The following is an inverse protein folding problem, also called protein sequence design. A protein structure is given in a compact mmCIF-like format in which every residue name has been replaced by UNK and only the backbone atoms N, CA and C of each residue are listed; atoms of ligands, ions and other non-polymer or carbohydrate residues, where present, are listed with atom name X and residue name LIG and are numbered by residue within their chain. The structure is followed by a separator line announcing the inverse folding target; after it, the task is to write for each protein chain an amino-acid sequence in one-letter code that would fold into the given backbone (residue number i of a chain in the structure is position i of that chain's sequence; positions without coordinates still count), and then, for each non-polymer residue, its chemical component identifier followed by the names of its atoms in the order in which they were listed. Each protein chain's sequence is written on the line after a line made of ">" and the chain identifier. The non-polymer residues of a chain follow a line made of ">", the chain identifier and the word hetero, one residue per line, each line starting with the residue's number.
data_IF_195494820364
#
_entry.id   IF_195494820364
#
_cell.length_a   1.000
_cell.length_b   1.000
_cell.length_c   1.000
_cell.angle_alpha   90.00
_cell.angle_beta   90.00
_cell.angle_gamma   90.00
#
_symmetry.space_group_name_H-M   'P 1'
#
loop_
_entity.id
_entity.type
_entity.pdbx_description
1 polymer ?
#
# COMPACT_ATOMS: atom_id res chain seq x y z
N UNK A 1 32.35 -7.45 -56.64
CA UNK A 1 31.96 -9.00 -56.45
C UNK A 1 33.72 -9.70 -56.45
N UNK A 2 33.09 -10.66 -55.51
CA UNK A 2 34.56 -11.72 -55.33
C UNK A 2 33.93 -12.71 -54.72
N UNK A 3 33.21 -13.97 -55.07
CA UNK A 3 32.72 -14.93 -54.34
C UNK A 3 33.52 -16.13 -54.28
N UNK A 4 33.79 -16.32 -53.03
CA UNK A 4 34.85 -17.70 -53.02
C UNK A 4 33.75 -18.71 -52.65
N UNK A 5 34.13 -20.12 -53.21
CA UNK A 5 33.05 -20.81 -53.66
C UNK A 5 33.90 -21.82 -53.15
N UNK A 6 33.36 -22.65 -51.95
CA UNK A 6 34.19 -24.45 -51.52
C UNK A 6 33.49 -25.11 -52.19
N UNK A 7 33.84 -26.16 -53.17
CA UNK A 7 33.18 -26.96 -53.99
C UNK A 7 33.23 -28.42 -53.07
N UNK A 8 33.04 -28.65 -52.76
CA UNK A 8 32.99 -30.14 -52.00
C UNK A 8 33.19 -31.90 -52.53
N UNK A 9 34.52 -32.03 -53.30
CA UNK A 9 34.29 -33.15 -53.38
C UNK A 9 33.29 -34.55 -52.73
N UNK A 10 32.77 -35.01 -53.48
CA UNK A 10 31.83 -36.25 -53.11
C UNK A 10 33.04 -37.24 -53.43
N UNK A 11 33.15 -38.40 -52.56
CA UNK A 11 33.40 -39.48 -52.37
C UNK A 11 32.61 -40.37 -52.12
N UNK A 12 31.62 -41.21 -53.36
CA UNK A 12 30.83 -42.05 -52.97
C UNK A 12 31.52 -43.69 -52.46
N UNK A 13 31.01 -44.07 -51.24
CA UNK A 13 31.30 -45.73 -51.44
C UNK A 13 30.03 -46.04 -50.99
N UNK A 14 29.62 -46.98 -51.74
CA UNK A 14 28.14 -47.60 -51.13
C UNK A 14 28.37 -48.90 -50.64
N UNK A 15 28.56 -49.35 -49.69
CA UNK A 15 28.01 -51.33 -49.10
C UNK A 15 26.88 -51.54 -48.72
N UNK A 16 26.10 -51.83 -49.11
CA UNK A 16 25.21 -52.54 -48.13
C UNK A 16 24.68 -53.88 -47.85
N UNK A 17 24.61 -54.13 -46.83
CA UNK A 17 23.84 -55.38 -46.13
C UNK A 17 23.25 -55.36 -44.79
N UNK A 18 21.73 -55.75 -44.51
CA UNK A 18 21.04 -56.21 -44.39
C UNK A 18 20.72 -56.59 -43.40
N UNK A 19 19.74 -56.11 -42.46
CA UNK A 19 18.70 -57.12 -41.48
C UNK A 19 19.37 -57.11 -40.18
N UNK A 20 18.73 -56.21 -39.14
CA UNK A 20 18.00 -56.88 -37.88
C UNK A 20 16.95 -56.10 -37.17
N UNK A 21 16.05 -56.74 -37.30
CA UNK A 21 14.71 -55.65 -36.99
C UNK A 21 15.25 -55.75 -34.97
N UNK A 22 15.32 -54.58 -34.23
CA UNK A 22 15.25 -54.08 -33.33
C UNK A 22 14.80 -52.77 -33.18
N UNK A 23 13.47 -52.62 -32.75
CA UNK A 23 12.52 -50.90 -32.80
C UNK A 23 13.11 -50.85 -31.41
N UNK A 24 14.08 -50.01 -30.74
CA UNK A 24 14.62 -49.20 -29.68
C UNK A 24 13.70 -47.82 -29.46
N UNK A 25 12.52 -48.14 -28.94
CA UNK A 25 12.01 -46.96 -28.39
C UNK A 25 12.50 -46.09 -27.57
N UNK A 26 13.42 -44.83 -28.92
CA UNK A 26 14.70 -44.21 -27.67
C UNK A 26 13.11 -43.13 -27.54
N UNK A 27 12.88 -42.79 -26.03
CA UNK A 27 12.40 -42.22 -25.20
C UNK A 27 12.79 -40.65 -25.52
N UNK A 28 11.74 -39.62 -25.83
CA UNK A 28 12.00 -38.53 -26.30
C UNK A 28 12.14 -37.17 -25.26
N UNK A 29 13.60 -37.88 -24.65
CA UNK A 29 13.40 -36.88 -23.24
C UNK A 29 14.89 -36.87 -23.35
N UNK A 30 15.88 -36.84 -24.66
CA UNK A 30 17.55 -36.55 -24.49
C UNK A 30 17.94 -35.69 -25.67
N UNK A 31 16.96 -34.43 -25.89
CA UNK A 31 16.90 -33.57 -27.01
C UNK A 31 17.20 -32.25 -26.13
N UNK A 32 16.91 -32.12 -24.96
CA UNK A 32 16.70 -30.71 -24.05
C UNK A 32 18.42 -30.49 -23.18
N UNK A 33 19.25 -30.79 -24.03
CA UNK A 33 20.37 -29.87 -23.52
C UNK A 33 21.61 -29.84 -24.92
N UNK A 34 21.23 -28.94 -26.19
CA UNK A 34 22.41 -28.44 -26.19
C UNK A 34 21.73 -27.38 -27.51
N UNK A 35 20.75 -26.55 -27.28
CA UNK A 35 20.47 -25.68 -28.35
C UNK A 35 20.17 -23.83 -27.78
N UNK A 36 21.03 -24.01 -26.95
CA UNK A 36 21.45 -22.24 -26.64
C UNK A 36 22.33 -22.35 -27.73
N UNK A 37 22.16 -21.67 -28.59
CA UNK A 37 22.70 -20.78 -29.20
C UNK A 37 24.32 -21.26 -29.31
N UNK A 38 24.64 -21.83 -30.21
CA UNK A 38 26.34 -22.26 -30.34
C UNK A 38 26.63 -21.33 -31.75
N UNK A 39 26.63 -19.74 -30.75
CA UNK A 39 27.21 -18.62 -31.59
C UNK A 39 28.53 -19.37 -32.10
N UNK A 40 28.80 -18.94 -33.22
CA UNK A 40 30.30 -19.44 -33.85
C UNK A 40 31.36 -18.68 -32.35
N UNK A 41 32.69 -19.30 -32.30
CA UNK A 41 33.46 -18.49 -31.13
C UNK A 41 33.83 -17.29 -32.10
N UNK A 42 33.61 -17.00 -33.12
CA UNK A 42 34.17 -15.62 -34.20
C UNK A 42 33.32 -15.03 -34.13
N UNK A 43 31.94 -15.14 -33.94
CA UNK A 43 30.88 -14.52 -33.84
C UNK A 43 30.16 -13.78 -32.53
N UNK A 44 30.34 -12.13 -32.86
CA UNK A 44 30.17 -11.10 -31.27
C UNK A 44 31.13 -10.79 -30.65
N UNK A 45 30.88 -10.89 -29.60
CA UNK A 45 32.09 -10.54 -28.30
C UNK A 45 32.45 -12.62 -27.87
N UNK A 46 33.73 -12.25 -28.61
CA UNK A 46 34.28 -13.75 -27.95
C UNK A 46 34.66 -13.71 -26.12
N UNK A 47 33.88 -15.00 -25.57
CA UNK A 47 33.80 -15.16 -24.44
C UNK A 47 35.44 -16.63 -24.59
N UNK A 48 35.56 -17.11 -25.27
CA UNK A 48 36.95 -18.25 -25.27
C UNK A 48 37.45 -17.67 -26.51
N UNK A 49 38.60 -18.99 -26.83
CA UNK A 49 39.17 -19.15 -27.73
C UNK A 49 39.21 -20.79 -28.05
N UNK A 50 39.67 -20.94 -29.27
CA UNK A 50 39.39 -22.55 -29.84
C UNK A 50 40.27 -23.37 -28.66
N UNK A 51 41.58 -22.70 -28.38
CA UNK A 51 42.10 -23.64 -26.88
C UNK A 51 41.64 -23.63 -25.97
N UNK A 52 40.09 -23.10 -25.72
CA UNK A 52 39.70 -23.18 -24.44
C UNK A 52 40.29 -22.22 -23.41
N UNK A 53 41.09 -21.37 -23.94
CA UNK A 53 41.43 -20.40 -22.48
C UNK A 53 40.39 -19.15 -23.23
N UNK A 54 40.07 -17.88 -22.06
CA UNK A 54 39.42 -16.77 -22.09
C UNK A 54 40.10 -15.81 -23.25
N UNK A 55 39.11 -15.13 -23.41
CA UNK A 55 39.51 -14.08 -24.37
C UNK A 55 39.34 -12.37 -23.92
N UNK A 56 40.62 -12.02 -23.07
CA UNK A 56 40.06 -10.93 -22.15
C UNK A 56 40.06 -9.49 -23.23
N UNK A 57 39.49 -8.43 -22.96
CA UNK A 57 39.71 -7.21 -23.93
C UNK A 57 41.16 -6.90 -23.56
N UNK A 58 41.77 -6.24 -24.36
CA UNK A 58 43.68 -5.91 -24.52
C UNK A 58 43.59 -4.30 -25.16
N UNK A 59 44.65 -3.81 -25.28
CA UNK A 59 45.00 -2.64 -25.73
C UNK A 59 46.37 -2.99 -26.22
N UNK A 60 46.26 -2.70 -27.78
CA UNK A 60 47.52 -2.87 -28.53
C UNK A 60 48.61 -2.09 -27.81
N UNK A 61 49.87 -2.67 -27.88
CA UNK A 61 51.05 -1.77 -27.28
C UNK A 61 51.43 -0.71 -28.17
N UNK A 62 52.19 0.44 -27.59
CA UNK A 62 52.38 1.26 -28.54
C UNK A 62 53.45 1.21 -29.22
N UNK A 63 53.83 -0.24 -29.18
CA UNK A 63 54.92 -0.47 -30.54
C UNK A 63 54.52 -1.26 -31.77
N UNK A 64 53.17 -1.48 -31.44
CA UNK A 64 52.39 -2.64 -32.62
C UNK A 64 51.68 -1.58 -33.53
N UNK A 65 51.42 -2.65 -34.75
CA UNK A 65 50.93 -1.79 -35.69
C UNK A 65 49.54 -0.92 -35.83
N UNK A 66 48.88 -0.94 -34.57
CA UNK A 66 47.74 0.02 -34.70
C UNK A 66 47.33 0.65 -32.57
N UNK A 67 48.98 1.17 -32.25
CA UNK A 67 49.02 1.37 -30.88
C UNK A 67 47.33 1.96 -30.27
N UNK A 68 47.37 1.59 -29.13
CA UNK A 68 46.03 2.22 -28.55
C UNK A 68 44.44 1.24 -29.19
N UNK A 69 44.20 0.68 -30.14
CA UNK A 69 43.25 -0.21 -30.65
C UNK A 69 43.00 -1.20 -29.82
N UNK A 70 41.62 -1.48 -29.66
CA UNK A 70 41.85 -2.44 -28.58
C UNK A 70 41.16 -3.62 -29.16
N UNK A 71 41.16 -5.01 -28.60
CA UNK A 71 41.05 -6.09 -29.41
C UNK A 71 40.89 -7.09 -28.18
N UNK A 72 39.53 -8.53 -28.51
CA UNK A 72 39.87 -9.51 -27.53
C UNK A 72 40.56 -10.50 -28.10
N UNK A 73 41.62 -11.38 -26.71
CA UNK A 73 42.56 -12.04 -27.83
C UNK A 73 43.02 -13.34 -26.58
N UNK A 74 43.38 -14.22 -26.90
CA UNK A 74 44.22 -15.24 -26.25
C UNK A 74 45.06 -14.79 -25.88
N UNK A 75 45.82 -14.99 -24.79
CA UNK A 75 47.27 -15.17 -24.17
C UNK A 75 48.01 -15.45 -25.41
N UNK A 76 48.18 -16.50 -26.36
CA UNK A 76 48.68 -16.65 -27.32
C UNK A 76 48.26 -16.58 -28.87
N UNK A 77 47.83 -15.63 -29.04
CA UNK A 77 47.08 -14.47 -30.33
C UNK A 77 48.31 -14.50 -31.13
N UNK A 78 49.48 -14.09 -30.52
CA UNK A 78 50.74 -14.18 -31.25
C UNK A 78 50.89 -14.62 -32.11
N UNK A 79 51.09 -16.20 -32.25
CA UNK A 79 51.37 -17.78 -32.68
C UNK A 79 50.45 -18.17 -33.71
N UNK A 80 49.12 -16.80 -33.75
CA UNK A 80 48.74 -17.11 -35.65
C UNK A 80 46.87 -18.32 -35.24
N UNK A 81 46.13 -18.55 -35.87
CA UNK A 81 45.69 -19.90 -35.86
C UNK A 81 45.68 -20.48 -35.42
N UNK A 82 45.47 -21.56 -34.52
CA UNK A 82 43.89 -21.42 -34.05
C UNK A 82 43.33 -20.24 -32.90
N UNK A 83 44.46 -19.50 -32.84
CA UNK A 83 44.11 -18.51 -31.60
C UNK A 83 43.60 -17.30 -32.22
N UNK A 84 42.60 -16.93 -31.01
CA UNK A 84 41.53 -16.18 -31.62
C UNK A 84 42.08 -14.38 -30.97
N UNK A 85 41.81 -13.99 -32.34
CA UNK A 85 42.48 -11.97 -31.81
C UNK A 85 41.00 -11.81 -32.71
N UNK A 86 39.90 -10.64 -32.05
CA UNK A 86 39.02 -10.13 -32.78
C UNK A 86 38.96 -8.20 -32.47
N UNK A 87 39.20 -7.21 -33.58
CA UNK A 87 38.87 -6.37 -32.92
C UNK A 87 37.51 -5.95 -31.81
N UNK A 88 37.87 -5.13 -31.11
CA UNK A 88 36.97 -5.23 -29.77
C UNK A 88 35.48 -4.09 -30.81
N UNK A 89 35.86 -3.29 -31.89
CA UNK A 89 35.17 -2.45 -32.59
C UNK A 89 33.99 -3.24 -33.56
N UNK A 90 35.00 -4.17 -33.84
CA UNK A 90 33.81 -5.30 -35.19
C UNK A 90 33.06 -6.51 -33.94
N UNK A 91 33.78 -6.92 -32.80
CA UNK A 91 32.80 -7.50 -31.92
C UNK A 91 31.59 -6.57 -31.34
N UNK A 92 31.94 -5.78 -31.48
CA UNK A 92 30.86 -4.96 -31.10
C UNK A 92 29.47 -4.68 -31.99
N UNK A 93 30.23 -4.32 -32.95
CA UNK A 93 29.50 -4.01 -34.47
C UNK A 93 28.52 -4.91 -34.92
N UNK A 94 29.62 -6.54 -34.23
CA UNK A 94 28.26 -7.49 -34.73
C UNK A 94 27.07 -7.88 -33.95
N UNK A 95 27.43 -7.49 -32.30
CA UNK A 95 26.71 -7.25 -31.33
C UNK A 95 25.45 -6.46 -31.46
N UNK A 96 25.76 -5.46 -32.05
CA UNK A 96 24.67 -4.03 -32.24
C UNK A 96 23.65 -4.91 -33.33
N UNK A 97 24.71 -5.29 -34.44
CA UNK A 97 23.98 -5.85 -35.97
C UNK A 97 22.51 -7.19 -35.05
N UNK A 98 23.36 -7.89 -34.29
CA UNK A 98 21.91 -8.65 -33.48
C UNK A 98 21.32 -8.10 -32.74
N UNK A 99 21.54 -7.20 -31.89
CA UNK A 99 20.68 -5.92 -31.60
C UNK A 99 19.25 -6.01 -32.36
N UNK A 100 19.95 -4.80 -33.34
CA UNK A 100 19.36 -4.60 -34.33
C UNK A 100 18.40 -5.38 -35.32
N UNK A 101 18.27 -6.44 -35.10
CA UNK A 101 17.80 -7.88 -36.26
C UNK A 101 16.93 -8.20 -35.14
N UNK A 102 17.60 -8.43 -33.67
CA UNK A 102 16.23 -8.77 -32.92
C UNK A 102 15.13 -7.54 -32.66
N UNK A 103 15.41 -6.51 -32.88
CA UNK A 103 14.38 -5.34 -32.49
C UNK A 103 13.59 -5.21 -33.56
N UNK A 104 14.03 -5.13 -34.97
CA UNK A 104 13.42 -5.37 -36.19
C UNK A 104 12.71 -6.41 -36.27
N UNK A 105 13.32 -7.56 -35.67
CA UNK A 105 11.89 -8.90 -35.70
C UNK A 105 11.56 -9.19 -34.70
N UNK A 106 10.53 -8.83 -33.93
CA UNK A 106 10.31 -9.30 -32.40
C UNK A 106 9.36 -10.38 -32.22
N UNK A 107 9.15 -11.33 -33.19
CA UNK A 107 9.28 -12.55 -32.88
C UNK A 107 9.80 -13.26 -32.71
N UNK A 108 11.04 -13.02 -32.42
CA UNK A 108 12.73 -14.05 -32.85
C UNK A 108 13.13 -13.28 -31.70
N UNK A 109 13.12 -12.04 -31.75
CA UNK A 109 14.17 -11.27 -30.43
C UNK A 109 13.44 -10.52 -29.61
N UNK A 110 14.39 -11.17 -28.52
CA UNK A 110 13.66 -10.93 -26.81
C UNK A 110 12.40 -11.36 -26.35
N UNK A 111 12.02 -12.24 -25.13
CA UNK A 111 10.52 -12.60 -25.09
C UNK A 111 9.89 -10.99 -24.26
N UNK A 112 9.16 -10.75 -25.30
CA UNK A 112 8.04 -9.10 -24.66
C UNK A 112 7.56 -10.06 -22.99
N UNK A 113 6.94 -8.98 -22.45
CA UNK A 113 6.63 -9.06 -21.51
C UNK A 113 5.32 -9.90 -21.93
N UNK A 114 4.82 -10.98 -21.80
CA UNK A 114 3.91 -11.34 -22.02
C UNK A 114 2.55 -10.95 -22.31
N UNK A 115 2.16 -10.75 -23.04
CA UNK A 115 0.68 -9.58 -23.53
C UNK A 115 -0.36 -9.45 -22.67
N UNK A 116 -0.59 -10.68 -21.48
CA UNK A 116 -1.02 -11.02 -20.33
C UNK A 116 -0.19 -9.81 -19.19
N UNK A 117 0.67 -9.94 -19.30
CA UNK A 117 1.35 -8.72 -17.99
C UNK A 117 0.85 -6.94 -18.49
N UNK A 118 1.14 -6.99 -19.68
CA UNK A 118 0.64 -5.71 -20.59
C UNK A 118 -1.11 -5.12 -20.21
N UNK A 119 -2.17 -6.42 -20.33
CA UNK A 119 -3.22 -6.32 -20.57
C UNK A 119 -3.70 -5.65 -18.68
N UNK A 120 -3.11 -7.23 -17.64
CA UNK A 120 -2.90 -6.92 -16.46
C UNK A 120 -2.74 -5.39 -15.43
N UNK A 121 -1.55 -4.51 -16.21
CA UNK A 121 -1.08 -3.16 -16.15
C UNK A 121 -2.00 -2.31 -16.41
N UNK A 122 -2.60 -2.45 -17.60
CA UNK A 122 -3.41 -1.01 -17.80
C UNK A 122 -4.75 -2.00 -17.58
N UNK A 123 -5.68 -2.87 -16.72
CA UNK A 123 -6.60 -2.97 -15.74
C UNK A 123 -6.12 -2.21 -14.37
N UNK A 124 -4.64 -2.55 -14.03
CA UNK A 124 -4.67 -1.94 -12.01
C UNK A 124 -4.74 -0.24 -12.40
N UNK A 125 -3.91 0.18 -13.81
CA UNK A 125 -3.85 1.49 -13.67
C UNK A 125 -5.74 2.04 -13.79
N UNK A 126 -6.24 1.61 -14.60
CA UNK A 126 -7.59 1.65 -15.01
C UNK A 126 -7.99 1.81 -13.24
N UNK A 127 -8.35 0.35 -12.83
CA UNK A 127 -8.50 0.54 -11.03
C UNK A 127 -7.92 1.40 -10.04
N UNK A 128 -7.12 1.76 -9.98
CA UNK A 128 -6.43 2.84 -9.69
C UNK A 128 -7.12 4.51 -9.74
N UNK A 129 -7.52 4.65 -10.87
CA UNK A 129 -7.56 5.45 -11.52
C UNK A 129 -9.41 6.10 -11.27
N UNK A 130 -10.17 4.86 -10.95
CA UNK A 130 -11.32 4.93 -10.38
C UNK A 130 -11.55 5.07 -8.71
N UNK A 131 -10.52 4.18 -8.17
CA UNK A 131 -10.30 3.96 -6.76
C UNK A 131 -10.08 5.77 -6.30
N UNK A 132 -9.20 6.52 -7.07
CA UNK A 132 -8.76 7.72 -6.80
C UNK A 132 -9.91 8.73 -6.88
N UNK A 133 -10.93 8.66 -7.95
CA UNK A 133 -11.94 9.34 -8.41
C UNK A 133 -13.28 9.07 -6.62
N UNK A 134 -13.25 7.76 -6.30
CA UNK A 134 -14.05 7.50 -5.58
C UNK A 134 -13.58 8.37 -4.05
N UNK A 135 -12.14 7.68 -4.07
CA UNK A 135 -11.86 8.43 -2.87
C UNK A 135 -12.05 10.20 -2.88
N UNK A 136 -11.59 10.68 -3.84
CA UNK A 136 -12.05 11.96 -4.33
C UNK A 136 -13.07 12.43 -3.94
N UNK A 137 -14.35 11.86 -4.22
CA UNK A 137 -15.91 12.16 -3.94
C UNK A 137 -16.05 12.12 -2.31
N UNK A 138 -15.52 10.90 -1.53
CA UNK A 138 -15.86 10.03 -0.07
C UNK A 138 -15.06 11.64 0.32
N UNK A 139 -13.92 12.24 0.29
CA UNK A 139 -13.41 13.16 0.55
C UNK A 139 -14.15 14.82 0.83
N UNK A 140 -14.75 14.70 -0.92
CA UNK A 140 -15.63 16.08 -0.96
C UNK A 140 -17.07 15.90 0.04
N UNK A 141 -17.33 14.31 -0.25
CA UNK A 141 -18.87 14.52 0.76
C UNK A 141 -18.76 14.90 2.23
N UNK A 142 -17.66 14.22 2.85
CA UNK A 142 -17.46 14.46 4.24
C UNK A 142 -16.73 15.90 4.68
N UNK A 143 -16.53 16.40 3.53
CA UNK A 143 -15.91 17.90 3.95
C UNK A 143 -17.27 18.95 3.92
N UNK A 144 -17.80 18.71 2.78
CA UNK A 144 -19.32 19.31 2.61
C UNK A 144 -20.24 18.95 4.32
N UNK A 145 -20.29 17.77 4.33
CA UNK A 145 -20.79 17.04 5.88
C UNK A 145 -19.90 18.20 7.22
N UNK A 146 -19.14 17.94 7.01
CA UNK A 146 -18.32 18.58 7.79
C UNK A 146 -18.61 20.24 8.08
N UNK A 147 -18.66 21.15 6.80
CA UNK A 147 -18.83 22.49 6.74
C UNK A 147 -19.86 22.68 7.02
N UNK A 148 -21.31 21.59 6.86
CA UNK A 148 -22.31 22.01 7.36
C UNK A 148 -22.92 21.47 8.71
N UNK A 149 -21.84 20.59 9.47
CA UNK A 149 -22.07 20.71 10.86
C UNK A 149 -22.06 21.54 11.60
N UNK A 150 -20.62 22.60 11.34
CA UNK A 150 -19.91 23.68 11.71
C UNK A 150 -20.78 24.67 11.61
N UNK A 151 -21.23 24.93 10.52
CA UNK A 151 -22.21 26.17 10.16
C UNK A 151 -23.42 26.30 11.15
N UNK A 152 -24.16 25.00 11.10
CA UNK A 152 -25.08 24.46 12.23
C UNK A 152 -25.07 24.96 13.12
N UNK A 153 -24.06 24.28 13.51
CA UNK A 153 -23.90 24.59 15.49
C UNK A 153 -23.92 25.91 15.85
N UNK A 154 -22.27 26.58 14.63
CA UNK A 154 -22.42 28.00 14.79
C UNK A 154 -24.03 28.93 14.79
N UNK A 155 -24.40 28.35 14.40
CA UNK A 155 -26.01 29.14 13.93
C UNK A 155 -26.77 29.10 14.92
N UNK A 156 -26.71 28.11 15.28
CA UNK A 156 -27.53 27.73 16.86
C UNK A 156 -27.12 28.38 17.86
N UNK A 157 -25.52 27.89 17.93
CA UNK A 157 -24.88 28.68 18.97
C UNK A 157 -25.16 30.47 18.83
N UNK A 158 -25.24 31.10 17.89
CA UNK A 158 -25.73 32.69 18.07
C UNK A 158 -27.30 32.92 18.24
N UNK A 159 -27.62 32.07 17.77
CA UNK A 159 -29.16 32.61 18.33
C UNK A 159 -29.57 31.99 19.72
N UNK A 160 -28.73 31.26 20.33
CA UNK A 160 -28.87 30.93 21.56
C UNK A 160 -28.65 32.27 22.38
N UNK A 161 -26.87 32.89 22.35
CA UNK A 161 -26.46 33.86 22.83
C UNK A 161 -27.41 35.11 22.50
N UNK A 162 -28.13 35.24 21.59
CA UNK A 162 -29.04 36.20 21.19
C UNK A 162 -29.85 36.30 22.15
N UNK A 163 -30.85 35.18 22.18
CA UNK A 163 -32.26 34.85 23.06
C UNK A 163 -31.89 35.31 24.67
N UNK A 164 -30.45 34.61 24.91
CA UNK A 164 -30.17 34.90 26.33
C UNK A 164 -29.56 36.56 26.69
N UNK A 165 -29.48 37.31 25.73
CA UNK A 165 -29.26 38.44 26.32
C UNK A 165 -30.43 39.01 25.70
N UNK A 166 -31.40 38.97 24.99
CA UNK A 166 -32.97 39.43 25.40
C UNK A 166 -33.19 39.40 26.40
N UNK A 167 -33.67 38.25 27.35
CA UNK A 167 -33.63 37.54 28.31
C UNK A 167 -33.53 38.70 29.64
N UNK A 168 -32.20 38.24 29.58
CA UNK A 168 -31.14 39.33 30.46
C UNK A 168 -31.72 41.43 30.37
N UNK A 169 -32.04 41.19 29.06
CA UNK A 169 -32.18 42.88 28.67
C UNK A 169 -33.77 42.76 29.29
N UNK A 170 -34.63 42.19 29.33
CA UNK A 170 -36.20 42.02 29.88
C UNK A 170 -36.30 41.91 31.57
N UNK A 171 -34.98 40.85 31.67
CA UNK A 171 -35.00 41.25 33.21
C UNK A 171 -34.41 42.12 33.94
N UNK A 172 -33.69 42.73 33.39
CA UNK A 172 -33.27 44.17 33.50
C UNK A 172 -34.31 45.31 33.76
N UNK A 173 -35.19 45.35 32.35
CA UNK A 173 -36.18 46.05 32.72
C UNK A 173 -37.24 46.17 32.96
N UNK A 174 -37.82 44.82 33.70
CA UNK A 174 -38.68 44.44 34.86
C UNK A 174 -38.44 44.81 35.99
N UNK A 175 -36.85 44.87 36.51
CA UNK A 175 -36.47 45.01 37.85
C UNK A 175 -36.25 46.66 37.72
N UNK A 176 -35.73 46.91 36.77
CA UNK A 176 -36.05 48.98 36.40
C UNK A 176 -37.40 49.38 36.98
N UNK A 177 -38.59 48.75 36.32
CA UNK A 177 -39.85 48.87 36.54
C UNK A 177 -40.77 48.61 38.03
N UNK A 178 -40.06 47.58 38.56
CA UNK A 178 -40.46 47.65 40.06
C UNK A 178 -39.96 48.75 40.74
N UNK A 179 -40.74 49.48 41.35
CA UNK A 179 -40.69 50.70 42.35
C UNK A 179 -40.37 50.62 43.30
N UNK A 180 -39.50 50.70 44.24
CA UNK A 180 -39.64 50.16 45.44
C UNK A 180 -41.01 50.43 46.43
N UNK A 181 -41.94 49.64 46.24
CA UNK A 181 -42.73 49.59 47.34
C UNK A 181 -42.34 49.55 48.80
N UNK A 182 -42.82 50.90 49.79
CA UNK A 182 -42.62 50.66 50.89
C UNK A 182 -43.08 49.28 52.01
N UNK A 183 -42.29 49.01 52.17
CA UNK A 183 -42.65 47.58 53.61
C UNK A 183 -43.99 48.09 54.18
N UNK A 184 -45.12 48.37 54.25
CA UNK A 184 -45.88 48.58 55.46
C UNK A 184 -46.93 47.02 55.65
N UNK A 185 -46.55 46.08 56.38
CA UNK A 185 -47.31 44.62 56.02
C UNK A 185 -46.54 44.30 57.09
N UNK A 186 -47.43 44.41 58.52
CA UNK A 186 -47.26 43.44 59.77
C UNK A 186 -47.73 42.55 59.10
N UNK A 187 -46.85 41.07 59.08
CA UNK A 187 -47.49 39.98 58.91
C UNK A 187 -47.08 39.29 60.60
N UNK A 188 -48.06 39.60 61.89
CA UNK A 188 -48.32 39.05 62.71
C UNK A 188 -48.82 37.44 62.49
N UNK A 189 -47.92 36.58 62.84
CA UNK A 189 -48.22 34.75 62.43
C UNK A 189 -48.77 34.41 63.64
N UNK A 190 -50.30 34.38 63.78
CA UNK A 190 -51.49 33.92 64.35
C UNK A 190 -50.81 32.99 64.66
N UNK A 191 -50.62 32.64 65.88
CA UNK A 191 -50.33 30.72 66.55
C UNK A 191 -51.43 30.30 66.63
N UNK A 192 -52.63 30.19 66.18
CA UNK A 192 -53.78 29.59 66.34
C UNK A 192 -53.85 28.20 65.14
N UNK A 193 -52.89 27.94 64.38
CA UNK A 193 -53.06 27.15 63.21
C UNK A 193 -51.99 25.97 63.49
N UNK A 194 -50.97 25.97 64.42
CA UNK A 194 -50.32 25.07 64.90
C UNK A 194 -50.73 24.11 65.79
N UNK A 195 -51.88 24.77 66.91
CA UNK A 195 -52.80 23.43 67.47
C UNK A 195 -53.94 22.42 67.37
N UNK A 196 -54.00 23.05 66.22
CA UNK A 196 -55.21 21.60 65.74
C UNK A 196 -54.61 20.58 65.09
N UNK A 197 -53.39 20.86 64.68
CA UNK A 197 -52.67 19.39 63.90
C UNK A 197 -51.92 19.00 64.81
N UNK A 198 -51.76 19.57 65.58
CA UNK A 198 -50.97 18.41 66.60
C UNK A 198 -52.04 17.62 68.04
N UNK A 199 -52.84 18.27 68.26
CA UNK A 199 -54.66 17.30 68.81
C UNK A 199 -54.81 16.21 67.96
N UNK A 200 -55.02 15.96 66.81
CA UNK A 200 -55.16 15.22 65.67
C UNK A 200 -53.82 14.06 65.96
N UNK A 201 -52.58 14.01 66.44
CA UNK A 201 -51.59 13.34 66.57
C UNK A 201 -52.06 12.43 67.76
N UNK A 202 -51.94 13.30 68.82
CA UNK A 202 -52.08 12.80 70.28
C UNK A 202 -52.96 11.72 70.50
N UNK A 203 -54.27 12.19 69.95
CA UNK A 203 -55.49 11.33 70.07
C UNK A 203 -55.24 9.82 69.14
N UNK A 204 -54.67 10.26 67.70
CA UNK A 204 -54.27 8.58 67.17
C UNK A 204 -53.24 7.40 67.83
N UNK A 205 -52.35 8.38 68.34
CA UNK A 205 -51.38 8.09 69.24
C UNK A 205 -52.13 6.76 70.58
N UNK A 206 -52.45 7.32 70.94
CA UNK A 206 -53.30 7.14 72.62
C UNK A 206 -54.22 6.25 72.42
N UNK A 207 -55.16 6.14 71.43
CA UNK A 207 -55.51 4.45 70.46
C UNK A 207 -54.53 3.46 70.10
N UNK A 208 -53.04 3.55 69.73
CA UNK A 208 -52.39 2.43 69.33
C UNK A 208 -51.71 2.43 71.12
N UNK A 209 -52.21 2.36 71.65
CA UNK A 209 -51.42 2.15 73.30
C UNK A 209 -52.13 0.89 74.69
N UNK A 210 -52.89 1.21 74.02
CA UNK A 210 -54.66 0.74 75.10
C UNK A 210 -55.16 -0.72 74.48
N UNK A 211 -54.35 -1.52 73.56
CA UNK A 211 -54.75 -2.59 73.18
C UNK A 211 -53.22 -3.87 73.41
N UNK A 212 -53.03 -4.49 74.04
CA UNK A 212 -51.76 -4.87 74.41
C UNK A 212 -51.20 -6.43 73.81
N UNK A 213 -50.24 -6.29 73.60
CA UNK A 213 -49.55 -7.73 73.38
C UNK A 213 -48.48 -7.58 72.39
N UNK A 214 -47.50 -7.28 72.71
CA UNK A 214 -45.81 -7.14 71.95
C UNK A 214 -44.96 -8.17 72.42
N UNK A 215 -44.27 -9.34 71.75
CA UNK A 215 -42.88 -8.43 71.88
C UNK A 215 -42.18 -8.80 70.66
N UNK A 216 -40.91 -8.78 70.35
CA UNK A 216 -40.16 -7.88 70.42
C UNK A 216 -38.94 -7.36 69.41
N UNK A 217 -38.61 -5.98 68.99
CA UNK A 217 -37.54 -5.13 68.22
C UNK A 217 -36.40 -5.79 68.29
N UNK A 218 -35.44 -6.23 66.97
CA UNK A 218 -34.65 -5.83 66.82
C UNK A 218 -33.66 -5.05 66.18
N UNK A 219 -33.48 -3.97 66.19
CA UNK A 219 -32.66 -2.91 65.43
C UNK A 219 -31.17 -3.54 65.25
N UNK A 220 -30.08 -2.66 64.33
CA UNK A 220 -29.91 -1.51 63.23
C UNK A 220 -28.58 -1.58 62.77
N UNK A 221 -28.71 -0.44 61.45
CA UNK A 221 -27.11 -0.08 61.18
C UNK A 221 -26.85 0.02 60.19
N UNK A 222 -25.96 0.94 59.12
CA UNK A 222 -25.11 1.93 59.57
C UNK A 222 -25.17 2.72 58.46
N UNK A 223 -25.07 4.01 58.48
CA UNK A 223 -23.95 4.72 58.50
C UNK A 223 -23.83 5.02 57.22
N UNK A 224 -23.27 6.25 56.58
CA UNK A 224 -22.03 7.10 55.98
C UNK A 224 -22.32 7.41 54.63
N UNK A 225 -21.87 8.27 54.62
CA UNK A 225 -20.73 9.51 53.42
C UNK A 225 -20.78 9.64 52.13
N UNK A 226 -21.47 10.84 51.77
CA UNK A 226 -20.45 11.51 50.64
C UNK A 226 -19.33 11.44 50.68
N UNK A 227 -18.67 11.35 48.87
CA UNK A 227 -16.95 11.87 49.23
C UNK A 227 -17.58 12.24 47.11
N UNK A 228 -17.14 13.74 46.91
CA UNK A 228 -16.74 14.36 45.63
C UNK A 228 -15.10 14.06 45.34
N UNK A 229 -14.71 13.09 44.47
CA UNK A 229 -13.61 13.11 44.47
C UNK A 229 -13.45 13.52 42.57
N UNK A 230 -13.00 15.37 42.99
CA UNK A 230 -12.05 15.96 42.11
C UNK A 230 -10.86 15.12 42.13
N UNK A 231 -10.35 14.87 40.67
CA UNK A 231 -8.65 14.47 40.17
C UNK A 231 -8.31 15.35 39.47
N UNK A 232 -6.87 16.33 40.12
CA UNK A 232 -6.00 16.65 39.54
C UNK A 232 -5.50 16.19 38.33
#
# INVERSE_FOLDING_TARGET
>A
MGRFSWLTEGSSSSDQLATRSSARVVSKDEEDVSSHTSRDISYGIPSRCYCGLLTPLKMMDHTDEHPGRMFFGCKNYKLGFPHLMKWWDEAMMEEFLQLKWAVDNPRFGFRQPESEERETLLRTEAELTDVKNQVLKMKRLRRVEVTTAVTLFGLKHLIWLCVLQIIVFLIRDLLRRTPNRPHTGDFVVSAEYTTAVSADYTTRCLRRLHNPLSPPLTEPAAAGKFFILVKF
#
